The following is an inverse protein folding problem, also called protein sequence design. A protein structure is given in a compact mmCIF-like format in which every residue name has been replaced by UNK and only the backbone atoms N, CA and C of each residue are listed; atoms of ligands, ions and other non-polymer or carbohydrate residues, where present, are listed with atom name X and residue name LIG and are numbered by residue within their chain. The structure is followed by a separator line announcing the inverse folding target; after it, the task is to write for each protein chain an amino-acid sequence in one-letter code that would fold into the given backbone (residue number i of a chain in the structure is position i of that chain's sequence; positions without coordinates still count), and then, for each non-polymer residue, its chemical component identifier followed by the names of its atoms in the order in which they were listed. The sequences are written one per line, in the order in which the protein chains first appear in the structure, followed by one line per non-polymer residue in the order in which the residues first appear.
data_IF_451739811497
#
_entry.id   IF_451739811497
#
_cell.length_a   1.000
_cell.length_b   1.000
_cell.length_c   1.000
_cell.angle_alpha   90.00
_cell.angle_beta   90.00
_cell.angle_gamma   90.00
#
_symmetry.space_group_name_H-M   'P 1'
#
loop_
_entity.id
_entity.type
_entity.pdbx_description
1 polymer ?
#
# COMPACT_ATOMS: atom_id res chain seq x y z
N UNK A 1 -20.46 31.33 -23.68
CA UNK A 1 -18.52 30.82 -23.41
C UNK A 1 -18.89 29.29 -22.95
N UNK A 2 -17.64 28.54 -23.75
CA UNK A 2 -17.16 27.00 -23.78
C UNK A 2 -16.65 27.36 -21.90
N UNK A 3 -17.52 26.86 -20.94
CA UNK A 3 -16.29 26.75 -19.92
C UNK A 3 -15.09 25.32 -20.39
N UNK A 4 -14.17 25.93 -19.99
CA UNK A 4 -13.31 24.93 -20.45
C UNK A 4 -13.49 23.50 -19.18
N UNK A 5 -13.79 22.79 -19.56
CA UNK A 5 -13.75 20.95 -19.04
C UNK A 5 -12.54 21.21 -18.23
N UNK A 6 -12.41 20.74 -16.94
CA UNK A 6 -11.37 20.66 -16.81
C UNK A 6 -10.73 19.46 -16.79
N UNK A 7 -9.32 18.96 -17.40
CA UNK A 7 -9.37 18.05 -18.12
C UNK A 7 -8.59 16.52 -16.61
N UNK A 8 -8.85 15.55 -16.41
CA UNK A 8 -8.96 14.26 -15.59
C UNK A 8 -8.06 12.94 -16.01
N UNK A 9 -7.06 12.69 -15.65
CA UNK A 9 -6.48 11.50 -16.14
C UNK A 9 -6.93 10.39 -15.14
N UNK A 10 -7.84 9.29 -15.43
CA UNK A 10 -7.94 8.40 -14.79
C UNK A 10 -6.88 6.91 -14.51
N UNK A 11 -6.28 6.48 -13.40
CA UNK A 11 -5.65 5.41 -13.20
C UNK A 11 -6.70 4.20 -13.40
N UNK A 12 -6.77 3.54 -14.78
CA UNK A 12 -7.66 2.57 -14.73
C UNK A 12 -7.30 1.24 -14.90
N UNK A 13 -6.89 0.24 -13.83
CA UNK A 13 -6.26 -0.85 -13.81
C UNK A 13 -7.43 -2.26 -14.27
N UNK A 14 -8.11 -1.55 -14.75
CA UNK A 14 -9.26 -3.22 -15.26
C UNK A 14 -10.42 -3.74 -14.22
N UNK A 15 -10.37 -2.81 -12.99
CA UNK A 15 -11.16 -3.40 -11.68
C UNK A 15 -12.41 -2.12 -11.65
N UNK A 16 -13.41 -2.70 -11.12
CA UNK A 16 -14.55 -1.69 -10.84
C UNK A 16 -14.46 -0.56 -10.36
N UNK A 17 -13.48 -0.70 -9.43
CA UNK A 17 -12.97 1.04 -8.71
C UNK A 17 -12.89 1.72 -9.77
N UNK A 18 -11.77 1.76 -10.40
CA UNK A 18 -11.35 2.58 -11.38
C UNK A 18 -12.45 3.28 -12.74
N UNK A 19 -13.49 2.03 -13.25
CA UNK A 19 -14.43 2.17 -14.05
C UNK A 19 -15.05 3.27 -13.40
N UNK A 20 -15.75 2.86 -12.23
CA UNK A 20 -17.04 3.81 -11.44
C UNK A 20 -16.58 5.14 -11.10
N UNK A 21 -15.02 5.51 -10.72
CA UNK A 21 -14.22 6.65 -10.97
C UNK A 21 -13.87 7.80 -11.99
N UNK A 22 -13.93 6.44 -13.56
CA UNK A 22 -14.11 7.61 -14.38
C UNK A 22 -15.41 7.55 -14.99
N UNK A 23 -16.49 6.94 -14.81
CA UNK A 23 -17.86 6.95 -15.20
C UNK A 23 -18.31 8.65 -13.98
N UNK A 24 -18.47 8.42 -13.09
CA UNK A 24 -18.67 9.62 -12.19
C UNK A 24 -17.65 10.95 -12.15
N UNK A 25 -16.58 10.87 -12.93
CA UNK A 25 -15.98 12.40 -13.29
C UNK A 25 -16.52 12.75 -14.67
N UNK A 26 -16.64 11.76 -15.36
CA UNK A 26 -17.82 11.52 -16.71
C UNK A 26 -18.85 12.34 -16.75
N UNK A 27 -19.61 11.80 -15.60
CA UNK A 27 -21.35 12.17 -15.67
C UNK A 27 -20.86 13.63 -14.99
N UNK A 28 -20.11 14.39 -13.76
CA UNK A 28 -19.34 15.32 -12.94
C UNK A 28 -18.95 16.76 -14.01
N UNK A 29 -18.76 16.10 -15.34
CA UNK A 29 -18.56 17.20 -16.76
C UNK A 29 -17.22 16.77 -16.69
N UNK A 30 -16.38 16.43 -16.60
CA UNK A 30 -14.95 15.96 -16.44
C UNK A 30 -14.37 16.05 -17.81
N UNK A 31 -13.14 16.68 -18.38
CA UNK A 31 -13.04 15.65 -19.56
C UNK A 31 -12.01 14.91 -19.44
N UNK A 32 -12.28 13.72 -19.47
CA UNK A 32 -12.07 12.40 -18.70
C UNK A 32 -10.71 11.40 -19.66
N UNK A 33 -9.71 11.24 -19.14
CA UNK A 33 -8.87 10.39 -20.43
C UNK A 33 -8.41 8.50 -19.29
N UNK A 34 -8.84 8.07 -19.77
CA UNK A 34 -8.33 6.67 -19.35
C UNK A 34 -6.64 6.37 -19.47
N UNK A 35 -5.67 6.18 -18.36
CA UNK A 35 -4.27 5.66 -18.47
C UNK A 35 -4.31 4.50 -17.84
N UNK A 36 -3.91 3.74 -18.78
CA UNK A 36 -3.32 2.05 -17.81
C UNK A 36 -2.26 1.59 -17.50
N UNK A 37 -1.57 1.54 -16.43
CA UNK A 37 -0.13 1.38 -16.52
C UNK A 37 0.16 0.24 -16.74
N UNK A 38 1.03 -0.86 -17.90
CA UNK A 38 1.42 -1.52 -18.12
C UNK A 38 2.85 -2.04 -17.00
N UNK A 39 2.56 -3.01 -16.24
CA UNK A 39 3.84 -2.66 -14.53
C UNK A 39 4.46 -4.35 -15.67
N UNK A 40 5.50 -4.33 -14.71
CA UNK A 40 6.70 -5.59 -14.61
C UNK A 40 5.94 -6.96 -14.58
N UNK A 41 6.43 -7.97 -15.14
CA UNK A 41 5.97 -9.57 -14.86
C UNK A 41 7.08 -10.28 -14.59
N UNK A 42 7.21 -11.14 -14.56
CA UNK A 42 8.46 -12.30 -14.57
C UNK A 42 8.05 -12.76 -16.27
N UNK A 43 9.44 -12.70 -16.85
CA UNK A 43 9.08 -13.50 -17.79
C UNK A 43 8.63 -14.86 -18.48
N UNK A 44 7.58 -14.91 -19.31
CA UNK A 44 6.30 -16.19 -19.60
C UNK A 44 5.60 -16.24 -18.16
N UNK A 45 5.26 -15.18 -17.48
CA UNK A 45 4.35 -15.24 -16.19
C UNK A 45 3.58 -14.28 -16.57
N UNK A 46 3.59 -13.14 -17.70
CA UNK A 46 2.68 -11.89 -18.33
C UNK A 46 1.16 -12.16 -18.30
N UNK A 47 0.57 -13.18 -18.00
CA UNK A 47 -0.80 -13.97 -17.78
C UNK A 47 -1.72 -13.70 -16.82
N UNK A 48 -0.54 -13.89 -15.70
CA UNK A 48 -0.57 -13.96 -14.14
C UNK A 48 -0.52 -13.00 -13.47
N UNK A 49 0.04 -11.55 -13.94
CA UNK A 49 0.41 -10.02 -13.67
C UNK A 49 -1.21 -9.51 -13.20
N UNK A 50 -1.62 -9.58 -12.08
CA UNK A 50 -2.91 -9.03 -11.59
C UNK A 50 -3.44 -7.82 -11.67
N UNK A 51 -2.52 -6.95 -12.10
CA UNK A 51 -2.32 -5.09 -12.27
C UNK A 51 -2.85 -5.17 -13.77
N UNK A 52 -1.65 -5.91 -14.71
CA UNK A 52 -2.22 -5.73 -16.19
C UNK A 52 -1.71 -6.63 -16.97
N UNK A 53 -2.63 -7.59 -16.94
CA UNK A 53 -3.30 -9.15 -17.76
C UNK A 53 -3.52 -8.65 -19.11
N UNK A 54 -3.61 -9.11 -19.86
CA UNK A 54 -4.04 -8.42 -21.62
C UNK A 54 -5.77 -9.16 -20.79
N UNK A 55 -6.26 -9.65 -20.22
CA UNK A 55 -7.79 -8.82 -20.19
C UNK A 55 -8.10 -7.98 -18.94
N UNK A 56 -7.09 -7.74 -18.14
CA UNK A 56 -7.47 -6.15 -17.35
C UNK A 56 -7.40 -4.84 -18.21
N UNK A 57 -6.87 -4.81 -19.28
CA UNK A 57 -5.96 -4.04 -20.47
C UNK A 57 -7.50 -4.31 -21.29
N UNK A 58 -7.68 -5.77 -21.81
CA UNK A 58 -9.27 -5.36 -22.62
C UNK A 58 -10.41 -5.45 -21.92
N UNK A 59 -10.36 -5.55 -20.63
CA UNK A 59 -11.55 -4.49 -19.72
C UNK A 59 -11.65 -3.09 -20.03
N UNK A 60 -10.29 -2.73 -18.92
CA UNK A 60 -9.93 -0.89 -19.49
C UNK A 60 -10.49 -0.30 -20.55
N UNK A 61 -10.28 -0.94 -21.82
CA UNK A 61 -10.28 -0.63 -23.41
C UNK A 61 -12.29 -0.58 -23.44
N UNK A 62 -12.26 -1.76 -23.33
CA UNK A 62 -14.01 -1.74 -22.71
C UNK A 62 -14.85 -0.01 -22.44
N UNK A 63 -14.63 -0.55 -21.01
CA UNK A 63 -15.14 0.59 -19.93
C UNK A 63 -14.95 1.86 -20.78
N UNK A 64 -13.79 2.45 -21.68
CA UNK A 64 -13.46 3.36 -21.77
C UNK A 64 -14.50 3.96 -23.14
N UNK A 65 -14.05 2.61 -23.84
CA UNK A 65 -15.16 2.28 -25.08
C UNK A 65 -16.92 3.26 -24.47
N UNK A 66 -17.70 2.35 -23.58
CA UNK A 66 -18.76 2.25 -23.51
C UNK A 66 -19.15 4.00 -22.22
N UNK A 67 -17.85 4.31 -21.75
CA UNK A 67 -18.11 5.91 -21.31
C UNK A 67 -17.87 6.83 -22.74
N UNK A 68 -17.10 6.58 -23.54
CA UNK A 68 -16.55 7.58 -24.57
C UNK A 68 -15.90 8.09 -24.28
N UNK A 69 -14.54 7.59 -23.74
CA UNK A 69 -13.19 8.71 -23.24
C UNK A 69 -11.84 7.75 -24.09
N UNK A 70 -10.84 8.97 -24.62
CA UNK A 70 -9.66 8.63 -24.76
C UNK A 70 -9.01 7.57 -23.52
N UNK A 71 -8.22 6.78 -24.29
CA UNK A 71 -7.55 5.47 -23.51
C UNK A 71 -6.09 5.59 -23.88
N UNK A 72 -5.46 5.24 -22.74
CA UNK A 72 -3.76 4.89 -23.01
C UNK A 72 -2.71 4.25 -22.16
N UNK A 73 -2.30 3.24 -22.86
CA UNK A 73 -1.33 2.54 -22.46
C UNK A 73 0.02 2.78 -21.79
N UNK A 74 0.86 3.00 -20.51
CA UNK A 74 1.67 3.99 -20.50
C UNK A 74 2.96 2.76 -19.91
N UNK A 75 3.98 2.41 -20.67
CA UNK A 75 5.07 1.25 -20.34
C UNK A 75 5.97 1.93 -18.69
N UNK A 76 5.58 0.76 -17.64
CA UNK A 76 6.08 1.25 -16.48
C UNK A 76 7.24 0.28 -16.27
N UNK A 77 7.32 -0.69 -16.73
CA UNK A 77 8.08 -2.08 -16.16
C UNK A 77 9.18 -2.17 -15.44
N UNK A 78 10.22 -1.28 -16.61
CA UNK A 78 11.68 -1.01 -16.13
C UNK A 78 11.75 -0.34 -14.98
N UNK A 79 10.96 0.62 -15.15
CA UNK A 79 10.75 2.01 -13.38
C UNK A 79 10.14 0.64 -12.28
N UNK A 80 8.88 0.56 -12.65
CA UNK A 80 8.36 -0.64 -11.70
C UNK A 80 9.31 -1.85 -11.10
N UNK A 81 10.14 -2.39 -12.02
CA UNK A 81 11.30 -3.39 -11.16
C UNK A 81 11.95 -2.86 -10.46
N UNK A 82 12.36 -1.89 -10.89
CA UNK A 82 14.12 -0.76 -10.38
C UNK A 82 13.11 -0.43 -8.98
N UNK A 83 11.98 0.22 -8.70
CA UNK A 83 11.46 0.79 -7.98
C UNK A 83 10.68 0.05 -6.55
N UNK A 84 9.47 -0.67 -6.89
CA UNK A 84 8.80 -1.31 -6.36
C UNK A 84 9.50 -3.21 -5.91
N UNK A 85 9.40 -3.72 -7.03
CA UNK A 85 10.44 -4.72 -7.11
C UNK A 85 11.43 -4.80 -6.31
N UNK A 86 12.40 -4.35 -6.93
CA UNK A 86 13.71 -4.13 -6.21
C UNK A 86 14.17 -3.70 -4.29
N UNK A 87 12.76 -2.90 -3.88
CA UNK A 87 12.59 -2.22 -3.00
C UNK A 87 12.03 -3.53 -1.84
N UNK A 88 11.24 -4.43 -2.69
CA UNK A 88 10.81 -5.66 -1.62
C UNK A 88 11.89 -7.02 -1.64
N UNK A 89 12.78 -7.02 -2.64
CA UNK A 89 14.25 -7.96 -2.43
C UNK A 89 14.60 -7.46 -1.48
N UNK A 90 15.38 -6.39 -1.80
CA UNK A 90 16.36 -5.45 -0.79
C UNK A 90 15.98 -5.29 0.71
N UNK A 91 14.32 -5.12 1.29
CA UNK A 91 13.76 -5.20 2.42
C UNK A 91 13.82 -6.67 2.83
N UNK A 92 13.47 -7.57 2.36
CA UNK A 92 13.71 -9.17 2.72
C UNK A 92 15.32 -9.70 2.88
N UNK A 93 16.01 -8.75 2.14
CA UNK A 93 17.73 -8.99 2.47
C UNK A 93 18.00 -8.62 3.76
N UNK A 94 17.59 -7.51 4.15
CA UNK A 94 17.68 -6.74 5.39
C UNK A 94 16.92 -7.77 6.52
N UNK A 95 16.18 -8.51 6.51
CA UNK A 95 15.08 -9.09 7.67
C UNK A 95 13.69 -8.27 7.54
N UNK A 96 13.28 -7.42 6.69
CA UNK A 96 11.97 -6.44 7.29
C UNK A 96 11.32 -7.00 6.58
N UNK A 97 9.63 -6.26 6.73
CA UNK A 97 8.52 -6.78 5.80
C UNK A 97 8.48 -5.77 5.08
N UNK A 98 9.02 -5.72 4.09
CA UNK A 98 8.25 -4.61 3.38
C UNK A 98 6.69 -4.11 2.80
N UNK A 99 6.47 -3.31 2.63
CA UNK A 99 5.22 -3.05 1.70
C UNK A 99 5.41 -2.41 0.45
N UNK A 100 5.35 -3.00 -0.50
CA UNK A 100 5.66 -2.53 -1.87
C UNK A 100 4.66 -1.76 -2.05
N UNK A 101 3.08 -1.88 -2.01
CA UNK A 101 2.32 -0.76 -2.08
C UNK A 101 2.52 0.63 -1.76
N UNK A 102 3.08 0.75 -0.98
CA UNK A 102 3.86 1.85 -0.15
C UNK A 102 4.37 2.54 -1.45
N UNK A 103 5.25 1.76 -1.99
CA UNK A 103 6.40 2.65 -3.21
C UNK A 103 5.53 2.37 -4.36
N UNK A 104 4.84 1.57 -4.88
CA UNK A 104 3.94 2.17 -6.21
C UNK A 104 3.13 2.96 -6.04
N UNK A 105 2.70 3.38 -5.06
CA UNK A 105 1.45 4.36 -4.81
C UNK A 105 2.77 5.88 -5.05
N UNK A 106 3.88 5.83 -3.99
CA UNK A 106 4.35 6.72 -4.61
C UNK A 106 5.20 7.29 -5.36
N UNK A 107 6.11 6.00 -6.01
CA UNK A 107 7.23 6.34 -7.21
C UNK A 107 6.31 6.02 -8.75
N UNK A 108 5.22 5.18 -8.50
CA UNK A 108 5.03 4.61 -9.56
C UNK A 108 3.70 5.34 -10.15
N UNK A 109 2.29 5.57 -9.25
CA UNK A 109 1.69 6.24 -9.23
C UNK A 109 1.37 7.65 -9.69
N UNK A 110 1.85 7.85 -8.22
CA UNK A 110 1.19 9.71 -7.80
C UNK A 110 2.77 10.54 -7.99
N UNK A 111 3.77 9.36 -8.95
CA UNK A 111 5.43 10.64 -9.38
C UNK A 111 5.20 10.08 -11.17
N UNK A 112 5.23 8.51 -11.23
CA UNK A 112 5.50 8.99 -12.94
C UNK A 112 4.39 8.62 -13.55
N UNK A 113 2.77 8.12 -13.04
CA UNK A 113 1.68 8.49 -13.90
C UNK A 113 1.13 10.10 -13.82
N UNK A 114 1.19 10.35 -12.46
CA UNK A 114 0.68 12.12 -12.23
C UNK A 114 1.33 13.04 -13.21
N UNK A 115 2.90 12.21 -13.44
CA UNK A 115 3.65 13.15 -14.54
C UNK A 115 3.49 13.18 -15.64
N UNK A 116 2.97 11.77 -16.35
CA UNK A 116 2.33 11.60 -17.61
C UNK A 116 0.94 12.15 -18.08
N UNK A 117 0.22 12.31 -16.73
CA UNK A 117 -1.06 13.03 -16.85
C UNK A 117 -0.75 14.59 -16.65
N UNK A 118 0.38 15.10 -16.17
CA UNK A 118 0.54 16.82 -16.02
C UNK A 118 0.88 16.48 -17.82
N UNK A 119 1.85 16.06 -18.22
CA UNK A 119 2.45 16.24 -19.63
C UNK A 119 1.60 16.26 -20.37
N UNK A 120 0.26 15.55 -20.27
CA UNK A 120 -0.68 15.61 -21.59
C UNK A 120 -2.02 16.63 -21.26
N UNK A 121 -1.74 17.47 -20.22
CA UNK A 121 -2.40 18.80 -19.83
C UNK A 121 -3.39 18.81 -18.88
N UNK A 122 -3.68 17.49 -18.37
CA UNK A 122 -4.48 16.98 -17.29
C UNK A 122 -4.37 18.23 -16.23
N UNK A 123 -5.42 18.63 -15.63
CA UNK A 123 -5.00 19.93 -14.14
C UNK A 123 -5.38 18.55 -12.66
N UNK A 124 -5.74 17.45 -12.75
CA UNK A 124 -6.03 16.00 -12.38
C UNK A 124 -5.52 14.78 -12.58
N UNK A 125 -5.39 14.09 -11.40
CA UNK A 125 -5.34 12.68 -11.93
C UNK A 125 -5.78 11.93 -10.67
N UNK A 126 -7.07 11.12 -11.04
CA UNK A 126 -7.74 10.13 -10.29
C UNK A 126 -7.42 9.11 -10.13
N UNK A 127 -7.91 8.40 -9.24
CA UNK A 127 -7.62 6.57 -8.95
C UNK A 127 -8.80 6.33 -8.26
N UNK A 128 -9.21 5.02 -8.18
CA UNK A 128 -10.34 4.16 -7.52
C UNK A 128 -10.15 4.10 -5.58
N UNK A 129 -8.80 4.78 -5.93
CA UNK A 129 -8.86 4.52 -4.11
C UNK A 129 -10.06 4.87 -3.39
N UNK A 130 -10.23 4.10 -2.50
CA UNK A 130 -11.04 4.45 -1.53
C UNK A 130 -10.63 5.45 -0.19
N UNK A 131 -10.17 6.57 -0.30
CA UNK A 131 -10.00 7.77 0.21
C UNK A 131 -11.01 8.54 0.40
N UNK A 132 -10.82 9.74 1.04
CA UNK A 132 -11.54 11.08 0.71
C UNK A 132 -10.54 12.23 0.71
N UNK A 133 -10.91 13.53 -0.07
CA UNK A 133 -9.92 14.48 -0.12
C UNK A 133 -10.52 16.10 0.28
N UNK A 134 -10.00 16.58 1.34
CA UNK A 134 -10.94 17.90 1.63
C UNK A 134 -10.36 19.30 1.47
N UNK A 135 -10.80 20.03 0.66
CA UNK A 135 -9.35 21.14 0.58
C UNK A 135 -9.97 22.16 2.13
N UNK A 136 -8.99 22.66 2.42
CA UNK A 136 -9.38 23.43 3.65
C UNK A 136 -7.86 24.38 4.23
N UNK A 137 -8.12 25.93 3.94
CA UNK A 137 -7.50 26.78 4.50
C UNK A 137 -5.79 26.53 3.30
N UNK A 138 -6.13 26.74 2.41
CA UNK A 138 -5.48 26.66 1.63
C UNK A 138 -4.41 25.10 0.93
N UNK A 139 -4.78 23.89 2.00
CA UNK A 139 -4.13 22.71 1.96
C UNK A 139 -5.09 21.72 1.26
N UNK A 140 -4.75 20.38 0.84
CA UNK A 140 -5.35 18.91 1.17
C UNK A 140 -5.03 18.24 1.95
N UNK A 141 -6.29 17.91 2.72
CA UNK A 141 -6.62 17.03 3.99
C UNK A 141 -6.71 15.84 3.42
N UNK A 142 -6.38 14.63 3.49
CA UNK A 142 -6.68 13.29 3.67
C UNK A 142 -7.45 12.68 4.53
N UNK A 143 -8.07 12.25 4.10
CA UNK A 143 -9.20 11.38 5.11
C UNK A 143 -9.92 10.01 4.46
N UNK A 144 -9.95 9.49 5.71
CA UNK A 144 -10.47 8.06 5.73
C UNK A 144 -11.83 7.45 4.99
N UNK A 145 -11.70 6.67 4.17
CA UNK A 145 -12.95 6.19 3.00
C UNK A 145 -14.05 6.00 4.42
N UNK A 146 -15.47 7.03 3.85
CA UNK A 146 -16.49 6.17 4.41
C UNK A 146 -16.37 4.53 4.87
N UNK A 147 -16.59 3.54 3.79
CA UNK A 147 -16.59 2.36 3.88
C UNK A 147 -14.85 2.01 5.01
N UNK A 148 -14.99 2.10 5.79
CA UNK A 148 -13.79 1.96 6.74
C UNK A 148 -12.75 0.42 6.58
N UNK A 149 -14.27 -0.60 6.04
CA UNK A 149 -13.56 -1.80 5.20
C UNK A 149 -12.91 -1.92 4.20
N UNK A 150 -12.53 -0.98 3.69
CA UNK A 150 -12.02 -0.51 2.07
C UNK A 150 -10.58 0.49 1.99
N UNK A 151 -10.92 1.28 3.09
CA UNK A 151 -10.05 2.34 3.37
C UNK A 151 -8.69 2.13 3.08
N UNK A 152 -8.13 3.00 2.24
CA UNK A 152 -7.07 3.00 1.59
C UNK A 152 -5.74 3.95 1.91
N UNK A 153 -6.46 4.79 3.32
CA UNK A 153 -5.73 5.92 3.71
C UNK A 153 -4.34 4.90 3.76
N UNK A 154 -4.05 4.05 4.16
CA UNK A 154 -2.62 3.50 4.95
C UNK A 154 -1.79 3.55 4.11
N UNK A 155 -2.01 3.23 2.79
CA UNK A 155 -0.95 3.27 1.45
C UNK A 155 -1.00 4.34 0.91
N UNK A 156 -1.84 5.39 1.44
CA UNK A 156 -1.58 7.03 0.47
C UNK A 156 -0.99 8.13 1.60
N UNK A 157 -0.29 7.68 2.78
CA UNK A 157 0.64 8.52 3.45
C UNK A 157 1.39 8.88 3.04
N UNK A 158 1.92 8.25 2.24
CA UNK A 158 3.56 8.31 0.99
C UNK A 158 3.15 10.04 0.30
N UNK A 159 1.88 10.05 0.01
CA UNK A 159 1.33 11.40 -0.88
C UNK A 159 1.87 13.27 -0.23
N UNK A 160 2.58 13.35 -1.27
CA UNK A 160 2.67 14.95 -0.40
C UNK A 160 1.64 16.37 -0.68
N UNK A 161 1.67 17.54 -0.42
CA UNK A 161 0.95 18.54 -0.92
C UNK A 161 0.89 18.94 -1.90
N UNK A 162 1.53 18.78 -2.87
CA UNK A 162 1.82 19.17 -4.47
C UNK A 162 1.27 17.82 -5.06
N UNK A 163 1.14 16.67 -4.62
CA UNK A 163 0.28 15.66 -5.38
C UNK A 163 -0.62 15.47 -5.28
N UNK A 164 -1.31 15.80 -3.84
CA UNK A 164 -2.59 15.90 -3.25
C UNK A 164 -3.20 17.24 -3.89
N UNK A 165 -2.51 18.08 -4.03
CA UNK A 165 -3.32 19.28 -5.31
C UNK A 165 -3.83 19.25 -6.42
N UNK A 166 -3.59 17.73 -7.08
CA UNK A 166 -3.78 17.32 -8.59
C UNK A 166 -4.49 16.18 -8.08
N UNK A 167 -4.93 15.24 -7.23
CA UNK A 167 -5.69 14.09 -6.55
C UNK A 167 -7.19 14.53 -6.45
N UNK A 168 -7.51 13.10 -7.45
CA UNK A 168 -9.28 13.52 -6.99
C UNK A 168 -9.47 11.59 -6.63
N UNK A 169 -10.62 11.18 -5.65
CA UNK A 169 -10.85 9.94 -5.14
C UNK A 169 -12.42 9.96 -5.39
N UNK A 170 -13.10 9.50 -6.41
CA UNK A 170 -14.40 9.78 -6.11
C UNK A 170 -15.13 8.32 -5.79
N UNK A 171 -14.34 7.25 -5.45
CA UNK A 171 -15.22 6.54 -4.95
C UNK A 171 -15.01 6.45 -3.13
N UNK A 172 -14.21 6.84 -2.46
CA UNK A 172 -14.04 7.30 -1.27
C UNK A 172 -15.51 7.64 -0.50
N UNK A 173 -16.06 8.51 -0.92
CA UNK A 173 -17.66 8.63 -0.90
C UNK A 173 -18.70 7.53 -0.52
N UNK A 174 -18.37 6.31 -0.99
CA UNK A 174 -19.38 5.44 -1.01
C UNK A 174 -19.03 3.84 -0.73
N UNK A 175 -19.70 3.36 0.50
CA UNK A 175 -19.50 1.85 0.53
C UNK A 175 -19.19 0.80 -0.76
N UNK A 176 -18.97 -0.24 -0.79
CA UNK A 176 -18.10 -1.13 -1.95
C UNK A 176 -19.52 -1.49 -2.22
N UNK A 177 -20.54 -2.01 -2.24
CA UNK A 177 -21.92 -2.60 -2.70
C UNK A 177 -22.57 -1.17 -3.37
N UNK A 178 -22.72 0.24 -3.24
CA UNK A 178 -23.10 1.17 -3.74
C UNK A 178 -22.07 1.41 -5.25
N UNK A 179 -20.36 1.13 -4.98
CA UNK A 179 -19.87 0.90 -6.43
C UNK A 179 -20.27 0.01 -7.13
N UNK A 180 -20.48 -1.21 -6.79
CA UNK A 180 -21.01 -2.43 -7.62
C UNK A 180 -22.27 -2.10 -8.16
N UNK A 181 -23.26 -1.30 -8.02
CA UNK A 181 -24.44 -1.05 -7.98
C UNK A 181 -24.09 0.31 -9.11
N UNK A 182 -23.76 1.23 -8.95
CA UNK A 182 -22.70 2.26 -9.92
C UNK A 182 -22.42 1.46 -11.21
N UNK A 183 -21.53 0.76 -11.01
CA UNK A 183 -20.65 0.05 -12.01
C UNK A 183 -22.10 -0.39 -13.03
N UNK A 184 -23.54 -1.43 -12.88
CA UNK A 184 -23.80 -2.15 -13.26
C UNK A 184 -25.03 -0.74 -13.72
N UNK A 185 -25.71 0.36 -12.95
CA UNK A 185 -26.12 1.40 -13.66
C UNK A 185 -25.87 1.67 -14.82
N UNK A 186 -24.26 2.15 -15.09
CA UNK A 186 -23.40 2.70 -16.23
C UNK A 186 -22.87 1.37 -17.20
N UNK A 187 -23.97 0.29 -16.89
CA UNK A 187 -23.60 -0.98 -17.91
C UNK A 187 -22.06 -1.57 -17.86
N UNK A 188 -21.06 -1.22 -16.75
CA UNK A 188 -19.58 -1.88 -16.90
C UNK A 188 -19.49 -3.10 -16.68
N UNK A 189 -18.86 -3.59 -17.55
CA UNK A 189 -18.48 -5.12 -17.56
C UNK A 189 -17.62 -5.28 -16.39
N UNK A 190 -16.99 -4.76 -15.62
CA UNK A 190 -16.25 -5.15 -14.26
C UNK A 190 -17.40 -4.96 -13.09
N UNK A 191 -18.85 -4.72 -13.16
CA UNK A 191 -19.29 -4.95 -12.04
C UNK A 191 -19.26 -6.16 -11.16
N UNK A 192 -19.33 -6.88 -11.72
CA UNK A 192 -19.32 -8.53 -11.46
C UNK A 192 -17.70 -9.54 -10.90
N UNK A 193 -17.14 -8.26 -11.35
CA UNK A 193 -15.49 -8.61 -11.13
C UNK A 193 -14.85 -8.62 -9.46
N UNK A 194 -14.26 -9.53 -9.62
CA UNK A 194 -13.83 -9.37 -7.55
C UNK A 194 -12.48 -8.86 -7.68
N UNK A 195 -12.25 -8.07 -6.43
CA UNK A 195 -11.49 -6.99 -5.83
C UNK A 195 -9.92 -8.06 -6.28
N UNK A 196 -9.16 -7.37 -6.82
CA UNK A 196 -7.92 -7.60 -6.82
C UNK A 196 -7.07 -7.88 -5.54
N UNK A 197 -6.83 -9.44 -4.87
CA UNK A 197 -6.02 -9.06 -3.88
C UNK A 197 -4.86 -9.73 -4.13
N UNK A 198 -3.84 -9.75 -3.09
CA UNK A 198 -2.44 -9.62 -3.74
C UNK A 198 -1.64 -8.89 -4.16
N UNK A 199 -0.22 -9.00 -3.94
CA UNK A 199 0.94 -8.05 -4.87
C UNK A 199 0.79 -8.29 -6.31
N UNK A 200 0.92 -7.45 -6.88
CA UNK A 200 0.72 -7.06 -8.47
C UNK A 200 1.83 -8.15 -9.28
N UNK A 201 2.77 -8.35 -8.88
CA UNK A 201 4.12 -9.05 -9.56
C UNK A 201 4.20 -10.24 -9.21
N UNK A 202 3.48 -11.10 -8.25
CA UNK A 202 4.14 -12.61 -7.71
C UNK A 202 3.05 -13.43 -8.50
N UNK A 203 2.48 -12.96 -9.46
CA UNK A 203 2.41 -13.91 -10.77
C UNK A 203 1.21 -14.74 -10.33
N UNK A 204 0.37 -14.22 -9.65
CA UNK A 204 -0.69 -15.37 -9.01
C UNK A 204 -0.15 -16.76 -7.50
N UNK A 205 0.94 -16.58 -7.63
CA UNK A 205 1.59 -17.41 -6.51
C UNK A 205 1.96 -16.28 -4.64
N UNK A 206 1.77 -17.13 -4.07
CA UNK A 206 2.70 -16.82 -2.96
C UNK A 206 3.91 -15.98 -2.96
N UNK A 207 4.29 -14.77 -1.94
CA UNK A 207 5.73 -14.32 -1.93
C UNK A 207 6.79 -15.18 -1.65
N UNK A 208 6.78 -16.24 -0.87
CA UNK A 208 7.65 -16.96 -1.14
C UNK A 208 8.01 -17.40 -1.85
N UNK A 209 7.31 -17.80 -3.04
CA UNK A 209 7.86 -18.94 -4.34
C UNK A 209 8.26 -17.71 -5.27
N UNK A 210 7.30 -16.43 -5.18
CA UNK A 210 8.63 -15.66 -5.92
C UNK A 210 9.96 -15.12 -5.03
N UNK A 211 10.02 -14.89 -4.08
CA UNK A 211 11.79 -15.17 -3.84
C UNK A 211 12.12 -16.31 -3.67
N UNK A 212 11.76 -17.55 -3.71
CA UNK A 212 12.92 -18.68 -4.40
C UNK A 212 13.05 -18.55 -5.75
N UNK A 213 12.89 -17.45 -6.56
CA UNK A 213 12.78 -17.72 -7.93
C UNK A 213 13.94 -16.38 -8.15
N UNK A 214 13.31 -15.38 -7.39
CA UNK A 214 14.12 -14.21 -7.55
C UNK A 214 15.48 -13.50 -6.61
N UNK A 215 15.72 -14.32 -5.53
CA UNK A 215 16.16 -13.92 -4.63
C UNK A 215 16.59 -15.39 -3.33
N UNK A 216 16.65 -16.28 -4.07
CA UNK A 216 17.09 -18.10 -3.46
C UNK A 216 17.87 -17.67 -2.66
N UNK A 217 18.82 -16.87 -2.36
CA UNK A 217 20.11 -16.69 -1.13
C UNK A 217 19.58 -16.13 0.03
N UNK A 218 18.29 -15.20 -0.17
CA UNK A 218 17.39 -15.10 1.07
C UNK A 218 16.93 -16.23 1.87
N UNK A 219 16.92 -17.53 1.09
CA UNK A 219 16.28 -18.39 2.13
C UNK A 219 17.20 -19.92 2.24
N UNK A 220 17.85 -19.07 2.96
CA UNK A 220 19.27 -19.70 3.51
C UNK A 220 19.13 -20.75 4.57
N UNK A 221 18.74 -21.97 5.26
CA UNK A 221 18.45 -22.56 6.67
C UNK A 221 19.87 -21.37 7.81
N UNK A 222 18.94 -21.21 8.81
CA UNK A 222 19.70 -20.50 9.84
C UNK A 222 18.93 -21.56 11.26
N UNK A 223 19.38 -20.85 12.46
CA UNK A 223 18.88 -21.12 13.15
C UNK A 223 17.85 -20.28 14.38
N UNK A 224 16.68 -20.95 14.57
CA UNK A 224 15.83 -20.53 15.38
C UNK A 224 16.55 -20.87 17.03
N UNK A 225 16.17 -19.29 17.76
CA UNK A 225 16.53 -18.88 18.92
C UNK A 225 15.79 -18.45 19.80
N UNK A 226 15.85 -18.98 21.13
CA UNK A 226 14.87 -18.05 22.39
C UNK A 226 15.91 -16.92 22.22
N UNK A 227 14.93 -15.70 23.26
CA UNK A 227 15.11 -14.49 23.62
C UNK A 227 16.44 -14.44 24.43
N UNK A 228 16.58 -15.44 25.07
CA UNK A 228 17.57 -15.75 25.80
C UNK A 228 18.76 -16.32 25.53
N UNK A 229 19.10 -16.43 23.91
CA UNK A 229 19.90 -16.82 22.93
C UNK A 229 19.94 -18.60 22.70
N UNK A 230 19.17 -19.02 23.47
CA UNK A 230 19.48 -20.37 23.68
C UNK A 230 18.93 -21.28 22.02
N UNK A 231 19.94 -22.06 21.13
CA UNK A 231 19.28 -22.75 19.99
C UNK A 231 18.01 -23.74 20.12
N UNK A 232 17.06 -23.25 19.66
CA UNK A 232 15.79 -24.83 19.77
C UNK A 232 15.54 -25.08 18.31
N UNK A 233 16.23 -24.96 16.74
CA UNK A 233 16.14 -25.55 16.42
C UNK A 233 16.33 -24.75 15.22
N UNK A 234 16.21 -25.12 13.80
CA UNK A 234 16.74 -24.48 12.66
C UNK A 234 15.17 -24.11 11.64
N UNK A 235 15.35 -22.98 11.04
CA UNK A 235 14.39 -22.37 10.10
C UNK A 235 14.93 -22.68 8.80
N UNK A 236 14.28 -22.45 7.53
CA UNK A 236 14.59 -22.80 6.00
C UNK A 236 14.45 -21.19 5.95
N UNK A 237 14.98 -20.21 6.06
CA UNK A 237 15.17 -19.05 5.65
C UNK A 237 14.48 -18.34 6.21
N UNK A 238 14.83 -16.90 6.60
CA UNK A 238 14.19 -15.93 7.49
C UNK A 238 13.10 -14.94 6.68
N UNK A 239 13.20 -14.99 5.56
CA UNK A 239 11.94 -14.69 4.60
C UNK A 239 10.94 -15.24 4.40
N UNK A 240 10.65 -16.94 4.91
CA UNK A 240 9.45 -17.75 5.15
C UNK A 240 8.49 -17.45 6.52
N UNK A 241 8.98 -16.50 7.00
CA UNK A 241 8.47 -16.01 8.42
C UNK A 241 8.28 -14.48 8.42
N UNK A 242 7.08 -14.74 9.30
CA UNK A 242 6.41 -12.91 9.70
C UNK A 242 6.54 -13.09 11.01
N UNK A 243 6.99 -11.43 11.70
CA UNK A 243 6.91 -11.24 13.05
C UNK A 243 5.76 -11.51 13.74
N UNK A 244 5.41 -12.08 14.45
CA UNK A 244 4.02 -12.78 15.37
C UNK A 244 3.16 -14.21 15.02
N UNK A 245 3.85 -14.97 13.73
CA UNK A 245 3.70 -15.76 13.41
C UNK A 245 3.89 -17.12 14.68
N UNK A 246 3.24 -17.81 14.56
CA UNK A 246 3.40 -19.20 15.77
C UNK A 246 3.08 -20.34 15.31
N UNK A 247 2.48 -20.48 14.21
CA UNK A 247 2.20 -21.94 13.22
C UNK A 247 3.55 -22.08 12.25
N UNK A 248 3.68 -23.42 12.14
CA UNK A 248 5.11 -23.23 10.71
C UNK A 248 6.55 -23.55 11.28
N UNK A 249 6.92 -22.62 12.73
CA UNK A 249 8.11 -23.13 13.50
C UNK A 249 8.93 -24.49 13.44
N UNK A 250 8.22 -25.31 13.47
CA UNK A 250 8.35 -26.64 13.77
C UNK A 250 9.54 -27.21 14.54
N UNK A 251 9.19 -26.82 16.01
CA UNK A 251 10.07 -26.22 17.19
C UNK A 251 9.15 -27.02 17.96
N UNK A 252 9.93 -27.80 19.33
CA UNK A 252 9.00 -28.70 20.09
C UNK A 252 9.18 -27.31 21.55
N UNK A 253 8.68 -27.13 22.00
CA UNK A 253 8.02 -26.19 23.06
C UNK A 253 7.31 -26.89 23.67
N UNK A 254 7.23 -26.43 25.48
CA UNK A 254 6.57 -26.50 26.39
C UNK A 254 5.35 -25.55 26.28
N UNK A 255 5.35 -24.69 25.40
CA UNK A 255 4.60 -23.03 25.58
C UNK A 255 4.19 -22.83 24.32
N UNK A 256 3.91 -21.96 23.84
CA UNK A 256 3.31 -21.77 22.72
C UNK A 256 4.39 -20.26 22.18
N UNK A 257 5.40 -20.59 20.74
CA UNK A 257 6.20 -19.30 20.57
C UNK A 257 5.69 -18.60 19.48
N UNK A 258 5.89 -17.65 19.31
CA UNK A 258 6.13 -16.75 18.16
C UNK A 258 7.11 -16.04 17.50
N UNK A 259 7.25 -15.61 16.61
CA UNK A 259 8.39 -15.14 15.98
C UNK A 259 8.12 -13.56 16.34
N UNK A 260 9.59 -12.98 17.19
CA UNK A 260 9.40 -12.13 18.16
C UNK A 260 10.68 -10.78 16.70
N UNK A 261 12.04 -11.41 16.27
CA UNK A 261 12.32 -10.47 15.53
C UNK A 261 13.19 -11.44 14.61
N UNK A 262 13.58 -11.40 13.31
CA UNK A 262 14.56 -11.43 12.35
C UNK A 262 16.11 -10.99 12.20
N UNK A 263 16.85 -11.82 12.41
CA UNK A 263 18.74 -11.35 12.83
C UNK A 263 18.97 -11.58 11.55
N UNK A 264 19.02 -10.83 10.50
CA UNK A 264 19.59 -11.10 9.32
C UNK A 264 21.08 -10.87 9.24
N UNK A 265 21.52 -10.40 10.14
CA UNK A 265 23.29 -10.21 10.20
C UNK A 265 23.59 -11.80 10.08
N UNK A 266 22.98 -12.41 11.44
CA UNK A 266 23.37 -13.71 11.93
C UNK A 266 22.88 -14.92 11.56
N UNK A 267 21.59 -14.40 10.49
CA UNK A 267 20.47 -15.39 10.10
C UNK A 267 20.29 -16.49 11.04
N UNK A 268 19.39 -15.51 12.44
CA UNK A 268 18.90 -16.41 13.37
C UNK A 268 17.45 -15.71 13.42
N UNK A 269 16.31 -16.79 13.94
CA UNK A 269 15.12 -16.56 14.05
C UNK A 269 14.92 -16.42 15.46
N UNK A 270 14.38 -15.05 16.20
CA UNK A 270 14.31 -15.25 17.39
C UNK A 270 12.71 -15.21 17.67
N UNK A 271 12.81 -16.56 18.30
CA UNK A 271 11.23 -16.50 19.19
C UNK A 271 11.08 -16.50 20.81
N UNK A 272 9.91 -16.58 21.40
CA UNK A 272 9.63 -15.96 22.02
C UNK A 272 7.93 -16.33 22.81
N UNK A 273 7.42 -16.19 23.97
CA UNK A 273 6.44 -16.00 24.29
C UNK A 273 5.28 -14.96 23.81
N UNK A 274 4.32 -15.07 24.17
CA UNK A 274 3.14 -14.21 23.68
C UNK A 274 3.22 -12.63 24.50
N UNK A 275 3.66 -12.40 25.70
CA UNK A 275 3.63 -11.28 26.24
C UNK A 275 5.16 -10.70 26.20
N UNK A 276 6.38 -11.07 25.58
CA UNK A 276 7.71 -11.13 24.60
C UNK A 276 7.18 -10.50 23.75
N UNK A 277 5.99 -10.56 22.50
CA UNK A 277 5.76 -9.80 21.60
C UNK A 277 5.54 -8.49 21.62
N UNK A 278 4.90 -8.03 22.92
CA UNK A 278 4.23 -6.92 23.15
C UNK A 278 5.20 -5.75 23.12
N UNK A 279 5.05 -4.88 22.30
CA UNK A 279 5.69 -3.65 22.48
C UNK A 279 5.00 -2.57 22.69
N UNK A 280 5.46 -1.70 23.28
CA UNK A 280 4.89 -0.14 23.81
C UNK A 280 4.95 0.76 23.46
N UNK A 281 6.66 0.93 22.54
CA UNK A 281 7.10 1.93 22.12
C UNK A 281 7.96 1.56 20.51
N UNK A 282 7.96 2.35 19.58
CA UNK A 282 8.26 2.07 18.43
C UNK A 282 9.05 3.48 17.64
N UNK A 283 9.80 3.19 16.90
CA UNK A 283 10.32 4.15 16.25
C UNK A 283 10.02 4.08 14.78
N UNK A 284 9.83 5.21 14.37
CA UNK A 284 9.27 5.15 12.39
C UNK A 284 10.05 6.34 11.67
N UNK A 285 10.88 6.16 10.51
CA UNK A 285 11.90 6.84 10.02
C UNK A 285 11.54 7.32 8.82
N UNK A 286 11.63 8.27 8.23
CA UNK A 286 10.82 8.86 6.81
C UNK A 286 9.60 9.35 6.70
N UNK A 287 9.28 10.24 7.96
CA UNK A 287 7.96 10.05 8.05
C UNK A 287 7.43 11.70 6.95
N UNK A 288 6.43 10.74 6.28
CA UNK A 288 5.58 12.02 5.60
C UNK A 288 4.33 12.77 6.12
N UNK A 289 4.60 13.86 6.53
CA UNK A 289 3.08 14.59 6.74
C UNK A 289 2.29 15.18 6.02
N UNK A 290 1.14 14.45 5.66
CA UNK A 290 -0.06 14.96 4.86
C UNK A 290 0.20 16.03 4.62
N UNK A 291 0.11 17.10 6.15
CA UNK A 291 -0.02 18.60 5.99
C UNK A 291 1.52 19.24 5.67
N UNK A 292 2.50 18.95 4.79
CA UNK A 292 3.76 19.25 4.71
C UNK A 292 4.36 19.84 5.81
N UNK A 293 4.15 19.53 6.90
CA UNK A 293 4.33 20.51 7.93
C UNK A 293 4.78 19.36 9.08
N UNK A 294 6.26 19.41 9.40
CA UNK A 294 6.40 18.34 10.69
C UNK A 294 5.69 19.01 12.05
N UNK A 295 5.21 17.71 12.60
CA UNK A 295 4.51 18.53 14.14
C UNK A 295 5.93 19.27 15.36
N UNK A 296 5.90 20.18 16.05
CA UNK A 296 6.25 20.93 17.02
C UNK A 296 6.95 20.28 18.21
N UNK A 297 5.99 19.51 18.79
CA UNK A 297 5.29 19.32 19.82
C UNK A 297 4.62 17.68 19.58
N UNK A 298 4.95 16.93 20.96
CA UNK A 298 3.87 15.37 20.70
C UNK A 298 3.01 15.81 20.95
N UNK A 299 1.99 14.94 20.31
CA UNK A 299 0.46 14.65 19.97
C UNK A 299 -0.09 13.29 20.10
N UNK A 300 -1.42 12.88 20.37
CA UNK A 300 -2.14 11.89 20.74
C UNK A 300 -2.48 11.49 19.65
N UNK A 301 -2.73 10.27 19.43
CA UNK A 301 -3.30 10.42 17.88
C UNK A 301 -3.51 8.44 17.56
N UNK A 302 -4.29 7.88 16.82
CA UNK A 302 -4.74 6.28 16.30
C UNK A 302 -3.35 6.29 15.47
N UNK A 303 -2.79 5.03 15.88
CA UNK A 303 -1.67 4.82 15.22
C UNK A 303 -1.75 3.30 14.55
N UNK A 304 -1.71 3.46 13.24
CA UNK A 304 -1.84 1.88 12.78
C UNK A 304 -0.76 1.14 12.12
N UNK A 305 -0.43 -0.04 12.43
CA UNK A 305 0.90 -0.61 12.30
C UNK A 305 1.39 -1.30 11.64
N UNK A 306 -0.10 -2.04 10.40
CA UNK A 306 -0.21 -2.71 9.74
C UNK A 306 -1.32 -2.42 8.78
N UNK A 307 -1.00 -2.03 7.43
CA UNK A 307 -2.86 -2.36 6.60
C UNK A 307 -4.40 -3.14 7.19
N UNK A 308 -4.28 -3.73 7.81
CA UNK A 308 -5.03 -4.82 8.07
C UNK A 308 -5.44 -4.71 9.84
N UNK A 309 -4.45 -4.20 10.55
CA UNK A 309 -4.26 -4.07 11.93
C UNK A 309 -5.64 -3.24 12.61
N UNK A 310 -6.18 -2.69 13.97
CA UNK A 310 -6.59 -2.04 14.59
C UNK A 310 -5.82 -1.30 14.65
N UNK A 311 -6.16 0.06 14.74
CA UNK A 311 -5.28 1.53 15.41
C UNK A 311 -5.37 1.42 16.98
N UNK A 312 -4.08 1.68 17.49
CA UNK A 312 -3.87 2.00 18.72
C UNK A 312 -3.73 3.27 19.21
N UNK A 313 -4.01 3.84 20.49
CA UNK A 313 -4.01 4.89 20.81
C UNK A 313 -2.54 5.03 21.26
N UNK A 314 -1.98 6.47 20.70
CA UNK A 314 -0.63 6.49 21.18
C UNK A 314 -0.20 7.79 21.28
N UNK A 315 1.09 7.98 21.90
CA UNK A 315 1.53 9.71 21.69
C UNK A 315 2.34 9.62 20.75
N UNK A 316 2.36 10.16 19.83
CA UNK A 316 3.44 10.48 19.06
C UNK A 316 4.44 11.65 18.99
N UNK A 317 5.61 11.34 19.44
CA UNK A 317 6.96 12.53 19.80
C UNK A 317 7.51 12.91 18.05
N UNK A 318 7.47 14.01 17.37
CA UNK A 318 8.71 14.09 16.78
C UNK A 318 10.14 14.17 16.95
N UNK A 319 10.97 13.59 16.55
CA UNK A 319 12.41 13.22 16.31
C UNK A 319 13.20 14.10 15.56
N UNK A 320 14.43 13.78 15.88
CA UNK A 320 15.69 14.83 14.56
C UNK A 320 15.62 13.89 13.19
N UNK A 321 15.94 14.02 11.46
CA UNK A 321 15.88 13.79 10.64
C UNK A 321 14.38 12.81 10.33
N UNK A 322 13.33 13.60 10.48
CA UNK A 322 12.01 13.37 10.02
C UNK A 322 11.95 11.83 10.38
N UNK A 323 12.19 11.16 11.80
CA UNK A 323 11.88 10.47 12.69
C UNK A 323 11.01 10.71 14.13
N UNK A 324 10.05 9.50 13.65
CA UNK A 324 8.77 9.53 15.25
C UNK A 324 9.24 8.77 16.57
N UNK A 325 8.87 9.04 17.44
CA UNK A 325 8.62 8.33 18.73
C UNK A 325 7.37 7.94 18.90
N UNK A 326 6.63 6.54 18.36
CA UNK A 326 5.59 6.08 19.58
C UNK A 326 5.39 5.43 20.47
N UNK A 327 4.43 5.99 21.43
CA UNK A 327 4.29 4.95 22.73
C UNK A 327 3.37 4.80 22.77
N UNK A 328 2.67 3.64 23.03
CA UNK A 328 1.20 2.91 22.69
C UNK A 328 0.73 3.10 24.49
N UNK A 329 -1.04 3.43 24.71
CA UNK A 329 -1.09 3.43 25.61
C UNK A 329 -1.66 1.76 26.14
N UNK A 330 -1.57 0.81 25.42
CA UNK A 330 -1.38 -0.22 25.86
C UNK A 330 -0.45 -1.39 24.55
N UNK A 331 -0.04 -2.06 25.40
CA UNK A 331 0.63 -3.20 24.19
C UNK A 331 0.46 -3.76 23.25
N UNK A 332 1.35 -3.22 21.76
CA UNK A 332 0.39 -3.64 20.60
C UNK A 332 1.32 -4.95 20.14
N UNK A 333 0.71 -6.08 19.46
CA UNK A 333 1.71 -6.79 18.71
C UNK A 333 2.20 -6.55 17.27
N UNK A 334 2.85 -7.36 17.10
CA UNK A 334 3.47 -7.54 15.62
C UNK A 334 3.71 -6.21 15.21
N UNK A 335 4.53 -5.52 15.79
CA UNK A 335 5.51 -4.25 14.79
C UNK A 335 6.23 -4.85 14.29
N UNK A 336 6.78 -4.68 13.17
CA UNK A 336 7.58 -4.97 11.86
C UNK A 336 8.10 -4.30 11.24
N UNK A 337 9.85 -3.84 11.32
CA UNK A 337 10.39 -3.44 10.49
C UNK A 337 9.76 -3.71 8.98
N UNK A 338 10.03 -2.24 8.44
CA UNK A 338 9.62 -2.26 7.09
C UNK A 338 8.32 -2.33 6.54
N UNK A 339 7.17 -2.51 7.81
CA UNK A 339 5.84 -2.06 7.68
C UNK A 339 5.35 -0.35 7.93
N UNK A 340 4.41 0.14 7.97
CA UNK A 340 4.49 1.74 8.10
C UNK A 340 4.00 1.79 9.49
N UNK A 341 3.93 3.02 9.91
CA UNK A 341 2.97 3.38 10.95
C UNK A 341 2.61 4.78 10.41
N UNK A 342 1.35 4.74 10.42
CA UNK A 342 0.20 5.40 9.99
C UNK A 342 -0.30 6.29 11.19
N UNK A 343 -0.57 7.26 11.26
CA UNK A 343 -1.22 8.23 12.33
C UNK A 343 -2.54 9.04 11.80
N UNK A 344 -3.31 8.88 12.76
CA UNK A 344 -4.59 9.70 12.36
C UNK A 344 -5.25 10.15 13.52
N UNK A 345 -6.14 10.87 13.23
CA UNK A 345 -6.94 11.53 14.16
C UNK A 345 -7.91 11.90 14.09
N UNK A 346 -9.27 11.10 14.25
CA UNK A 346 -10.59 10.40 13.40
C UNK A 346 -10.55 9.71 12.37
N UNK A 347 -11.14 10.39 11.61
CA UNK A 347 -11.26 10.33 9.85
C UNK A 347 -9.78 11.31 9.54
N UNK A 348 -9.16 12.15 9.93
CA UNK A 348 -7.91 12.68 9.45
C UNK A 348 -6.77 11.93 8.98
N UNK A 349 -6.30 11.23 8.08
CA UNK A 349 -4.54 10.72 7.55
C UNK A 349 -3.90 11.93 8.17
N UNK A 350 -3.31 11.75 8.96
CA UNK A 350 -2.00 13.09 9.68
C UNK A 350 -0.39 12.61 8.59
N UNK A 351 -0.24 11.25 8.58
CA UNK A 351 0.95 11.08 8.17
C UNK A 351 1.52 9.75 8.33
N UNK A 352 2.56 9.79 8.02
CA UNK A 352 3.10 7.80 8.43
C UNK A 352 4.79 7.56 7.83
N UNK A 353 4.89 6.98 8.66
CA UNK A 353 6.69 6.66 8.32
C UNK A 353 6.72 4.78 8.31
N UNK A 354 8.11 4.19 8.08
CA UNK A 354 8.52 3.11 8.11
C UNK A 354 8.78 2.99 9.81
N UNK A 355 8.38 1.87 9.72
CA UNK A 355 9.15 1.35 11.15
C UNK A 355 10.47 0.61 10.95
N UNK A 356 11.20 0.86 12.08
CA UNK A 356 12.62 0.43 11.98
C UNK A 356 13.14 -0.81 12.96
#
# INVERSE_FOLDING_TARGET
MNMTKQKVVVAMSGGVDSSVAAALLKQQGYDVTGMMLRLWSEPGKEESNRCCTPDAMAQARRVAGILDIPFYVIDAKDVFKETVVQYFLDGYARGETPNPCLMCNRQIRWTFLLNHALALGAEFMATGHYVRIKAEGGKQKLLRAIDHSKDQSYVLHVLKQDQLAHALFPVGEFPKPEIRRIAADFGLPTASRADSQDLCFLAGEDYRGFLQRNAAEMLKPGKIVTTDGKSIGNHNGLANYTIGQRKGLNVASPVPLYVITKQASNNALVVGTLDELGFTELTARGVNWTSGETPREPFRAQVKIRYTAKEAEALVSPLEGDQVSVKFDAPVRDVTAGQAAVFYQDELMLGGGIII
#
